data_IF_153000329278
#
_entry.id   IF_153000329278
#
_cell.length_a   1.000
_cell.length_b   1.000
_cell.length_c   1.000
_cell.angle_alpha   90.00
_cell.angle_beta   90.00
_cell.angle_gamma   90.00
#
_symmetry.space_group_name_H-M   'P 1'
#
loop_
_entity.id
_entity.type
_entity.pdbx_description
1 polymer ?
#
# COMPACT_ATOMS: atom_id res chain seq x y z
N UNK A 1 -16.42 -2.81 15.40
CA UNK A 1 -14.46 -2.92 15.18
C UNK A 1 -14.03 -1.83 13.91
N UNK A 2 -13.84 -0.87 13.79
CA UNK A 2 -13.49 -0.05 13.36
C UNK A 2 -12.58 -0.67 11.66
N UNK A 3 -12.98 -1.12 10.41
CA UNK A 3 -12.85 -1.63 9.37
C UNK A 3 -11.66 -1.00 8.81
N UNK A 4 -11.62 0.25 8.91
CA UNK A 4 -10.32 1.32 8.38
C UNK A 4 -8.97 0.32 9.70
N UNK A 5 -9.42 0.45 10.68
CA UNK A 5 -7.90 0.07 11.31
C UNK A 5 -7.47 -1.43 11.75
N UNK A 6 -8.38 -1.98 10.96
CA UNK A 6 -8.21 -3.67 10.26
C UNK A 6 -7.80 -3.78 9.23
N UNK A 7 -7.76 -2.65 8.67
CA UNK A 7 -7.05 -2.68 6.78
C UNK A 7 -5.55 -1.57 6.91
N UNK A 8 -5.46 -0.97 7.76
CA UNK A 8 -4.19 0.12 7.77
C UNK A 8 -3.22 -1.32 8.74
N UNK A 9 -3.99 -1.92 9.67
CA UNK A 9 -3.03 -2.95 10.34
C UNK A 9 -2.21 -3.70 9.27
N UNK A 10 -3.17 -4.58 8.29
CA UNK A 10 -3.31 -5.55 6.82
C UNK A 10 -1.77 -5.04 6.54
N UNK A 11 -2.22 -3.41 5.68
CA UNK A 11 -1.86 -3.16 4.96
C UNK A 11 0.08 -2.75 5.82
N UNK A 12 -0.26 -2.42 6.99
CA UNK A 12 1.34 -2.07 7.83
C UNK A 12 2.26 -3.51 7.83
N UNK A 13 1.46 -5.11 7.72
CA UNK A 13 1.80 -5.61 8.09
C UNK A 13 2.30 -6.36 6.34
N UNK A 14 1.98 -6.25 5.76
CA UNK A 14 2.70 -6.19 4.50
C UNK A 14 3.79 -5.39 3.90
N UNK A 15 3.47 -3.91 4.33
CA UNK A 15 4.71 -3.16 4.03
C UNK A 15 6.09 -3.67 4.98
N UNK A 16 5.60 -3.87 6.43
CA UNK A 16 6.63 -4.65 6.86
C UNK A 16 7.06 -5.85 6.25
N UNK A 17 6.32 -6.72 5.97
CA UNK A 17 7.13 -8.15 4.99
C UNK A 17 8.20 -7.79 4.39
N UNK A 18 7.96 -6.30 3.17
CA UNK A 18 8.61 -6.49 2.43
C UNK A 18 9.99 -5.12 2.86
N UNK A 19 10.11 -5.44 3.72
CA UNK A 19 10.59 -4.10 4.95
C UNK A 19 10.73 -2.57 4.67
N UNK A 20 9.83 -2.09 4.18
CA UNK A 20 9.00 -0.77 4.19
C UNK A 20 8.54 -0.42 5.66
N UNK A 21 9.36 0.19 6.40
CA UNK A 21 8.77 0.67 8.02
C UNK A 21 7.92 2.32 7.34
N UNK A 22 6.56 2.01 7.78
CA UNK A 22 5.38 3.35 7.60
C UNK A 22 5.87 4.26 8.54
N UNK A 23 6.80 4.22 9.08
CA UNK A 23 7.55 5.15 10.41
C UNK A 23 8.06 6.64 9.58
N UNK A 24 7.48 7.61 10.23
CA UNK A 24 8.60 8.81 9.99
C UNK A 24 7.92 9.29 8.57
N UNK A 25 9.51 9.69 8.22
CA UNK A 25 9.75 10.05 6.46
C UNK A 25 9.50 9.29 5.68
N UNK A 26 9.77 7.52 6.03
CA UNK A 26 9.48 6.74 4.69
C UNK A 26 8.69 6.50 4.54
N UNK A 27 7.20 6.98 5.10
CA UNK A 27 5.89 6.75 4.51
C UNK A 27 5.82 7.45 3.22
N UNK A 28 6.16 8.56 3.10
CA UNK A 28 6.55 9.31 1.38
C UNK A 28 7.40 9.11 0.63
N UNK A 29 8.13 8.13 0.95
CA UNK A 29 9.58 7.80 0.61
C UNK A 29 8.93 7.10 -1.15
N UNK A 30 9.48 7.15 -2.19
CA UNK A 30 8.97 6.91 -3.27
C UNK A 30 9.65 5.41 -3.51
N UNK A 31 8.60 4.56 -3.81
CA UNK A 31 9.29 3.20 -3.64
C UNK A 31 10.36 2.59 -4.44
N UNK A 32 10.47 2.69 -5.59
CA UNK A 32 11.37 2.92 -7.09
C UNK A 32 12.81 3.88 -6.52
N UNK A 33 12.66 5.13 -6.60
CA UNK A 33 13.37 6.33 -6.27
C UNK A 33 14.18 5.96 -4.79
N UNK A 34 13.35 6.58 -3.73
CA UNK A 34 13.85 6.80 -1.94
C UNK A 34 13.89 5.38 -1.92
N UNK A 35 13.38 3.76 -2.31
CA UNK A 35 13.46 2.95 -1.23
C UNK A 35 14.29 1.93 -2.03
N UNK A 36 14.13 2.22 -3.14
CA UNK A 36 15.19 1.40 -4.11
C UNK A 36 14.75 -0.47 -4.59
N UNK A 37 13.27 0.15 -4.31
CA UNK A 37 12.72 -1.03 -4.14
C UNK A 37 12.36 -1.83 -5.97
N UNK A 38 13.20 -3.02 -6.17
CA UNK A 38 12.43 -3.09 -7.70
C UNK A 38 11.50 -2.86 -8.18
N UNK A 39 10.65 -3.05 -9.04
CA UNK A 39 9.20 -2.59 -9.62
C UNK A 39 8.53 -4.37 -9.59
N UNK A 40 9.49 -5.34 -9.38
CA UNK A 40 9.03 -6.56 -9.02
C UNK A 40 8.92 -7.00 -8.15
N UNK A 41 9.06 -6.36 -7.24
CA UNK A 41 8.76 -6.23 -5.27
C UNK A 41 7.73 -5.49 -5.24
N UNK A 42 7.62 -4.28 -5.84
CA UNK A 42 6.49 -3.15 -5.76
C UNK A 42 5.04 -4.00 -6.44
N UNK A 43 5.33 -4.85 -7.44
CA UNK A 43 3.91 -5.17 -8.23
C UNK A 43 3.45 -6.03 -6.78
N UNK A 44 4.10 -6.85 -6.44
CA UNK A 44 4.08 -7.92 -5.41
C UNK A 44 3.40 -7.37 -4.47
N UNK A 45 4.14 -6.43 -3.35
CA UNK A 45 3.61 -5.81 -2.68
C UNK A 45 2.05 -5.48 -2.97
N UNK A 46 1.70 -4.64 -3.99
CA UNK A 46 0.32 -4.47 -4.63
C UNK A 46 -0.49 -5.18 -4.59
N UNK A 47 -0.32 -6.18 -5.65
CA UNK A 47 -1.10 -7.71 -5.37
C UNK A 47 -1.21 -8.25 -4.02
N UNK A 48 -0.46 -8.19 -3.54
CA UNK A 48 -0.63 -8.92 -1.94
C UNK A 48 -1.79 -7.82 -1.24
N UNK A 49 -1.38 -6.88 -1.19
CA UNK A 49 -2.47 -5.61 -0.47
C UNK A 49 -3.71 -5.66 -0.76
N UNK A 50 -3.84 -6.04 -2.15
CA UNK A 50 -4.93 -6.18 -3.13
C UNK A 50 -5.99 -7.41 -2.32
N UNK A 51 -5.00 -8.30 -2.33
CA UNK A 51 -5.72 -9.97 -2.13
C UNK A 51 -6.25 -9.74 -0.63
N UNK A 52 -5.13 -9.11 0.26
CA UNK A 52 -4.95 -9.11 2.33
C UNK A 52 -6.63 -8.30 1.93
N UNK A 53 -6.91 -7.41 1.34
CA UNK A 53 -8.07 -6.58 1.26
C UNK A 53 -9.29 -6.55 0.60
N UNK A 54 -8.84 -7.32 -0.33
CA UNK A 54 -10.49 -7.71 -1.33
C UNK A 54 -10.21 -6.70 -2.05
N UNK A 55 -9.83 -5.66 -2.23
CA UNK A 55 -10.01 -4.45 -3.20
C UNK A 55 -9.07 -4.36 -4.58
N UNK A 56 -9.17 -4.38 -5.71
CA UNK A 56 -8.77 -4.12 -6.92
C UNK A 56 -8.51 -2.76 -7.41
N UNK A 57 -7.25 -2.60 -7.06
CA UNK A 57 -6.54 -1.00 -7.79
C UNK A 57 -6.89 -1.00 -9.44
N UNK A 58 -7.28 0.27 -10.14
CA UNK A 58 -6.84 0.25 -11.11
C UNK A 58 -5.67 0.46 -11.34
N UNK A 59 -5.30 -0.12 -12.83
CA UNK A 59 -3.71 0.24 -12.72
C UNK A 59 -2.95 1.56 -12.76
N UNK A 60 -4.25 2.71 -13.54
CA UNK A 60 -4.32 3.97 -13.63
C UNK A 60 -3.93 4.79 -12.12
N UNK A 61 -4.28 4.33 -11.37
CA UNK A 61 -4.20 4.37 -9.86
C UNK A 61 -3.20 4.24 -9.14
N UNK A 62 -2.40 2.80 -9.53
CA UNK A 62 -1.12 2.35 -9.07
C UNK A 62 -0.34 3.45 -9.94
N UNK A 63 -0.30 4.04 -11.25
CA UNK A 63 0.90 4.41 -11.84
C UNK A 63 0.99 5.68 -10.76
N UNK A 64 0.15 6.36 -10.18
CA UNK A 64 -0.13 7.47 -8.90
C UNK A 64 0.19 7.06 -7.56
N UNK A 65 0.24 5.95 -7.64
CA UNK A 65 0.63 5.55 -5.87
C UNK A 65 2.14 5.04 -5.84
N UNK A 66 3.04 5.97 -5.70
CA UNK A 66 4.18 6.12 -5.77
C UNK A 66 5.13 5.95 -4.22
N UNK A 67 4.36 6.60 -3.49
CA UNK A 67 4.49 6.17 -2.17
C UNK A 67 3.37 5.47 -1.00
N UNK A 68 3.93 4.76 -0.02
CA UNK A 68 3.23 4.12 0.62
C UNK A 68 1.93 4.66 1.60
N UNK A 69 2.17 6.19 1.67
CA UNK A 69 1.20 6.78 1.68
C UNK A 69 0.13 6.81 1.03
N UNK A 70 0.19 7.14 -0.18
CA UNK A 70 -0.69 7.38 -1.18
C UNK A 70 -1.35 6.03 -1.63
N UNK A 71 -0.61 5.20 -1.38
CA UNK A 71 -1.70 3.70 -1.44
C UNK A 71 -2.15 3.55 -0.63
N UNK A 72 -1.81 3.58 1.01
CA UNK A 72 -2.73 3.77 1.92
C UNK A 72 -3.92 4.60 1.70
N UNK A 73 -3.82 5.56 1.24
CA UNK A 73 -4.71 6.89 1.13
C UNK A 73 -5.61 6.24 0.12
N UNK A 74 -5.67 5.46 -0.88
CA UNK A 74 -6.18 4.99 -2.30
C UNK A 74 -6.82 3.68 -1.39
N UNK A 75 -6.66 3.33 -0.74
CA UNK A 75 -7.28 2.09 0.00
C UNK A 75 -8.30 3.02 0.79
N UNK A 76 -8.09 3.35 1.66
CA UNK A 76 -8.71 4.27 2.47
C UNK A 76 -9.64 5.03 2.13
N UNK A 77 -10.11 5.56 0.82
CA UNK A 77 -10.56 6.32 -0.31
C UNK A 77 -11.45 5.53 -0.80
N UNK A 78 -11.50 4.10 -1.31
CA UNK A 78 -11.99 3.05 -1.97
C UNK A 78 -13.42 2.80 -0.95
N UNK A 79 -14.88 3.04 -1.35
CA UNK A 79 -15.72 2.86 -0.20
C UNK A 79 -15.80 1.53 0.05
N UNK A 80 -15.49 0.66 0.88
CA UNK A 80 -15.51 -0.52 1.16
C UNK A 80 -17.19 -0.37 1.35
N UNK A 81 -17.17 -0.92 -0.05
CA UNK A 81 -18.71 -1.94 -0.07
C UNK A 81 -19.05 -2.95 0.66
N UNK A 82 -19.50 -3.07 2.06
CA UNK A 82 -20.20 -4.06 3.13
C UNK A 82 -21.62 -4.41 2.63
#
# INVERSE_FOLDING_TARGET
>A
MNQQFTLLKKAAEVFHSYGIMLNGARKNDHFIQNLNMDPVFVNGLIFELEFQLKVYLQEEMLQRACTPKELIALFLEMPQSN
#
